data_IF_848960585700
#
_entry.id   IF_848960585700
#
_cell.length_a   1.000
_cell.length_b   1.000
_cell.length_c   1.000
_cell.angle_alpha   90.00
_cell.angle_beta   90.00
_cell.angle_gamma   90.00
#
_symmetry.space_group_name_H-M   'P 1'
#
loop_
_entity.id
_entity.type
_entity.pdbx_description
1 polymer ?
#
# COMPACT_ATOMS: atom_id res chain seq x y z
N UNK A 1 21.46 -2.37 16.34
CA UNK A 1 20.61 -2.89 16.19
C UNK A 1 19.81 -1.83 15.98
N UNK A 2 19.43 -0.79 16.88
CA UNK A 2 18.79 0.35 17.06
C UNK A 2 18.30 0.99 15.78
N UNK A 3 19.64 1.50 15.01
CA UNK A 3 20.20 1.90 13.48
C UNK A 3 18.97 1.18 12.50
N UNK A 4 19.69 -0.47 12.65
CA UNK A 4 18.33 -1.53 11.79
C UNK A 4 16.96 -1.03 12.05
N UNK A 5 16.80 -1.17 13.19
CA UNK A 5 15.16 -1.03 13.46
C UNK A 5 14.63 0.24 13.43
N UNK A 6 15.12 1.71 13.56
CA UNK A 6 14.92 2.56 12.97
C UNK A 6 14.77 2.87 11.02
N UNK A 7 15.81 2.44 10.59
CA UNK A 7 16.09 1.70 8.96
C UNK A 7 14.24 1.16 8.17
N UNK A 8 14.41 -0.12 8.88
CA UNK A 8 13.56 -0.92 8.55
C UNK A 8 12.13 -0.78 9.78
N UNK A 9 12.19 0.47 10.76
CA UNK A 9 10.94 1.12 10.85
C UNK A 9 10.23 1.93 9.93
N UNK A 10 10.81 2.24 9.56
CA UNK A 10 11.41 3.99 8.19
C UNK A 10 10.37 2.48 6.62
N UNK A 11 11.66 1.99 6.28
CA UNK A 11 11.45 1.41 4.98
C UNK A 11 10.18 0.80 4.75
N UNK A 12 10.17 0.06 5.47
CA UNK A 12 8.97 -1.21 5.17
C UNK A 12 7.65 -0.55 5.12
N UNK A 13 6.89 0.26 6.21
CA UNK A 13 5.85 1.29 5.67
C UNK A 13 5.99 1.84 4.45
N UNK A 14 6.76 2.47 4.02
CA UNK A 14 7.09 3.38 2.53
C UNK A 14 7.03 2.49 1.61
N UNK A 15 8.10 1.61 1.86
CA UNK A 15 7.56 0.66 0.23
C UNK A 15 6.24 0.13 0.37
N UNK A 16 5.69 -0.29 1.55
CA UNK A 16 4.38 -0.93 1.35
C UNK A 16 3.20 0.08 0.59
N UNK A 17 3.41 1.44 1.30
CA UNK A 17 2.68 2.59 0.49
C UNK A 17 3.12 2.78 -0.95
N UNK A 18 3.99 2.63 -1.49
CA UNK A 18 4.69 2.79 -2.77
C UNK A 18 3.74 1.76 -3.98
N UNK A 19 4.44 0.36 -2.86
CA UNK A 19 3.16 -0.89 -4.35
C UNK A 19 1.90 -0.53 -3.66
N UNK A 20 0.82 -0.29 -3.06
CA UNK A 20 -0.14 0.29 -2.81
C UNK A 20 -0.51 1.25 -3.93
N UNK A 21 0.30 2.22 -4.71
CA UNK A 21 0.04 3.30 -5.32
C UNK A 21 0.47 2.36 -6.81
N UNK A 22 1.58 1.59 -7.06
CA UNK A 22 1.99 0.97 -8.21
C UNK A 22 0.45 0.16 -8.51
N UNK A 23 0.05 -0.79 -7.60
CA UNK A 23 -1.22 -1.38 -7.83
C UNK A 23 -2.14 -0.75 -7.95
N UNK A 24 -2.07 0.80 -7.27
CA UNK A 24 -3.41 1.57 -8.02
C UNK A 24 -3.27 2.18 -9.59
N UNK A 25 -2.26 2.47 -9.64
CA UNK A 25 -1.93 2.61 -11.04
C UNK A 25 -2.08 1.20 -12.01
N UNK A 26 -1.81 0.47 -11.93
CA UNK A 26 -1.47 -0.79 -12.74
C UNK A 26 -3.32 -1.26 -13.36
N UNK A 27 -4.02 -0.99 -11.75
CA UNK A 27 -5.73 -1.18 -11.82
C UNK A 27 -6.21 -0.07 -12.97
N UNK A 28 -5.89 1.30 -12.60
CA UNK A 28 -6.06 2.52 -13.34
C UNK A 28 -5.87 2.15 -14.93
N UNK A 29 -4.77 1.81 -15.33
CA UNK A 29 -4.38 1.86 -16.75
C UNK A 29 -5.30 0.10 -17.17
N UNK A 30 -5.70 -0.66 -16.69
CA UNK A 30 -6.37 -1.81 -17.04
C UNK A 30 -7.88 -1.65 -17.53
N UNK A 31 -8.63 -0.35 -16.42
CA UNK A 31 -9.63 -0.34 -16.59
C UNK A 31 -10.10 0.65 -17.49
N UNK A 32 -8.84 1.57 -17.34
CA UNK A 32 -9.50 3.14 -18.28
C UNK A 32 -8.32 2.94 -19.80
N UNK A 33 -7.93 1.96 -19.70
CA UNK A 33 -7.20 1.99 -21.25
C UNK A 33 -6.37 0.63 -21.68
N UNK A 34 -7.82 -0.06 -21.94
CA UNK A 34 -7.96 -1.86 -22.07
C UNK A 34 -6.84 -1.85 -23.16
N UNK A 35 -7.13 -1.34 -24.17
CA UNK A 35 -6.19 -1.65 -25.63
C UNK A 35 -4.74 -1.50 -25.59
N UNK A 36 -4.33 -0.42 -24.74
CA UNK A 36 -3.23 0.03 -24.53
C UNK A 36 -2.08 -0.66 -23.11
N UNK A 37 -2.86 -1.48 -22.26
CA UNK A 37 -2.77 -2.29 -21.52
C UNK A 37 -1.53 -2.86 -21.45
N UNK A 38 -1.46 -4.02 -22.95
CA UNK A 38 -0.44 -5.00 -23.14
C UNK A 38 0.81 -3.85 -23.33
N UNK A 39 1.04 -3.04 -24.24
CA UNK A 39 1.92 -2.42 -24.65
C UNK A 39 2.46 -1.24 -23.74
N UNK A 40 1.65 -1.14 -22.22
CA UNK A 40 2.35 -0.44 -21.36
C UNK A 40 2.84 -1.02 -20.42
N UNK A 41 2.25 -1.79 -20.14
CA UNK A 41 2.04 -2.86 -18.63
C UNK A 41 2.85 -4.16 -19.00
N UNK A 42 4.42 -3.94 -18.25
CA UNK A 42 5.31 -5.16 -19.03
C UNK A 42 5.99 -5.38 -18.29
N UNK A 43 6.57 -6.87 -18.03
CA UNK A 43 6.64 -7.43 -16.86
C UNK A 43 8.45 -6.50 -16.46
N UNK A 44 8.92 -6.47 -17.25
CA UNK A 44 10.30 -5.30 -17.48
C UNK A 44 10.04 -4.23 -16.30
N UNK A 45 8.86 -3.31 -17.33
CA UNK A 45 8.89 -1.71 -16.43
C UNK A 45 8.19 -2.16 -15.38
N UNK A 46 7.68 -3.28 -14.52
CA UNK A 46 6.74 -3.50 -13.75
C UNK A 46 7.66 -3.47 -12.80
N UNK A 47 8.60 -4.60 -12.73
CA UNK A 47 9.71 -5.06 -12.29
C UNK A 47 10.99 -3.51 -11.83
N UNK A 48 10.99 -2.76 -12.86
CA UNK A 48 12.22 -1.69 -12.72
C UNK A 48 11.34 -0.64 -11.55
N UNK A 49 9.95 -0.25 -12.19
CA UNK A 49 8.89 0.77 -11.09
C UNK A 49 9.04 0.22 -9.61
N UNK A 50 8.52 -1.20 -9.55
CA UNK A 50 9.49 -1.54 -8.13
C UNK A 50 10.42 -1.33 -7.38
N UNK A 51 11.49 -1.77 -8.35
CA UNK A 51 13.30 -1.55 -7.83
C UNK A 51 13.24 -0.62 -7.44
N UNK A 52 13.29 0.98 -8.12
CA UNK A 52 12.90 2.10 -7.97
C UNK A 52 12.12 2.84 -7.06
N UNK A 53 11.54 2.37 -6.72
CA UNK A 53 10.04 2.66 -5.38
C UNK A 53 11.01 1.93 -4.40
N UNK A 54 11.47 0.91 -3.95
CA UNK A 54 12.21 0.62 -3.03
C UNK A 54 14.00 1.12 -3.19
N UNK A 55 14.62 1.83 -4.27
CA UNK A 55 15.77 2.52 -3.79
C UNK A 55 15.42 3.77 -3.45
N UNK A 56 14.19 4.54 -3.86
CA UNK A 56 13.61 5.91 -3.23
C UNK A 56 13.18 5.58 -2.21
N UNK A 57 12.51 4.99 -1.35
CA UNK A 57 12.41 4.85 -0.04
C UNK A 57 13.11 4.83 0.81
N UNK A 58 13.98 3.65 0.14
CA UNK A 58 15.39 2.97 0.83
C UNK A 58 16.35 4.44 0.94
N UNK A 59 16.49 5.31 0.05
CA UNK A 59 17.25 6.87 0.37
C UNK A 59 16.89 7.73 1.41
N UNK A 60 15.45 7.83 1.14
CA UNK A 60 14.98 8.76 2.29
C UNK A 60 14.74 8.28 3.35
N UNK A 61 14.66 6.67 3.51
CA UNK A 61 14.71 6.21 5.28
C UNK A 61 16.12 6.67 5.71
N UNK A 62 17.36 6.43 4.87
CA UNK A 62 18.50 6.87 5.09
C UNK A 62 18.86 8.12 5.76
N UNK A 63 18.20 9.10 4.47
CA UNK A 63 18.45 10.53 5.25
C UNK A 63 17.55 10.70 6.38
N UNK A 64 16.18 10.31 6.68
CA UNK A 64 15.34 10.72 7.70
C UNK A 64 16.11 10.08 8.60
N UNK A 65 16.78 9.36 9.08
CA UNK A 65 17.23 8.59 10.40
C UNK A 65 18.74 9.09 10.64
N UNK A 66 19.09 10.02 9.64
CA UNK A 66 20.78 10.74 9.86
C UNK A 66 21.05 11.20 11.16
N UNK A 67 20.00 11.77 11.65
CA UNK A 67 20.07 12.57 12.75
C UNK A 67 20.51 11.27 14.21
N UNK A 68 19.42 10.47 13.82
CA UNK A 68 19.25 9.15 14.66
C UNK A 68 20.96 8.94 15.15
N UNK A 69 21.22 8.36 13.75
CA UNK A 69 22.62 7.88 13.51
C UNK A 69 23.95 8.52 14.22
N UNK A 70 23.93 9.96 13.62
CA UNK A 70 24.59 10.95 14.12
C UNK A 70 24.43 11.01 15.97
N UNK A 71 23.68 10.69 16.21
CA UNK A 71 23.80 10.70 17.88
C UNK A 71 23.90 8.99 18.40
N UNK A 72 23.43 8.41 17.96
CA UNK A 72 24.32 6.64 18.32
C UNK A 72 25.83 6.53 18.52
N UNK A 73 26.48 7.42 17.68
CA UNK A 73 27.62 7.18 17.07
C UNK A 73 27.82 8.46 18.24
N UNK A 74 27.54 9.87 18.34
CA UNK A 74 28.02 10.93 19.20
C UNK A 74 27.14 10.43 20.85
N UNK A 75 27.34 9.61 21.73
CA UNK A 75 26.20 10.12 22.88
C UNK A 75 26.73 11.01 23.73
N UNK A 76 25.60 11.77 23.76
CA UNK A 76 26.01 12.49 24.83
C UNK A 76 26.22 11.65 26.47
N UNK A 77 27.23 12.10 27.41
CA UNK A 77 27.82 11.73 28.46
C UNK A 77 26.87 11.30 29.43
N UNK A 78 25.41 11.48 29.54
CA UNK A 78 24.63 10.74 30.19
C UNK A 78 23.99 9.67 29.88
N UNK A 79 24.53 8.31 30.24
CA UNK A 79 24.25 6.68 30.04
C UNK A 79 23.03 6.79 29.51
N UNK A 80 22.95 6.33 27.99
CA UNK A 80 21.63 5.40 27.95
C UNK A 80 21.53 4.20 28.02
N UNK A 81 21.31 3.66 29.05
CA UNK A 81 21.04 2.35 29.17
C UNK A 81 20.84 1.29 28.29
N UNK A 82 21.42 0.07 28.18
CA UNK A 82 21.46 -0.74 27.50
C UNK A 82 19.97 -1.60 26.81
N UNK A 83 19.70 -1.22 25.75
CA UNK A 83 18.76 -1.46 25.07
C UNK A 83 17.20 -0.59 24.99
N UNK A 84 17.67 0.63 25.27
CA UNK A 84 16.41 1.57 25.10
C UNK A 84 16.74 1.95 23.50
N UNK A 85 16.23 1.86 22.66
CA UNK A 85 15.92 2.55 21.39
C UNK A 85 15.72 3.80 21.80
N UNK A 86 15.44 4.72 21.91
CA UNK A 86 14.42 5.91 22.06
C UNK A 86 14.39 6.92 20.91
N UNK A 87 13.52 7.05 20.06
CA UNK A 87 13.04 8.15 19.14
C UNK A 87 12.90 9.07 19.70
N UNK A 88 13.97 10.61 18.93
CA UNK A 88 13.75 11.46 19.12
C UNK A 88 13.76 12.45 18.10
N UNK A 89 12.68 12.78 17.16
CA UNK A 89 12.20 13.72 15.86
C UNK A 89 12.05 15.10 16.52
N UNK A 90 13.14 15.82 15.21
CA UNK A 90 12.93 17.29 15.48
C UNK A 90 11.67 17.56 14.95
N UNK A 91 10.85 18.73 15.67
CA UNK A 91 9.35 19.07 14.65
C UNK A 91 9.70 19.37 13.39
N UNK A 92 10.59 20.22 13.24
CA UNK A 92 10.71 19.83 11.44
C UNK A 92 10.62 18.95 10.66
N UNK A 93 11.90 18.21 11.42
CA UNK A 93 11.63 16.38 10.55
C UNK A 93 10.27 15.81 10.58
N UNK A 94 9.63 15.96 11.77
CA UNK A 94 8.38 15.61 12.19
C UNK A 94 6.85 15.91 10.70
N UNK A 95 7.01 17.49 11.37
CA UNK A 95 6.29 18.36 10.29
C UNK A 95 6.55 17.78 8.34
N UNK A 96 8.06 17.74 8.05
CA UNK A 96 8.33 17.46 7.14
C UNK A 96 7.99 15.83 6.62
N UNK A 97 8.11 14.83 7.41
CA UNK A 97 7.87 13.65 7.04
C UNK A 97 6.34 12.96 6.61
N UNK A 98 5.56 14.02 7.79
CA UNK A 98 4.44 14.13 7.88
C UNK A 98 3.70 14.32 5.93
N UNK A 99 4.29 15.29 6.13
CA UNK A 99 3.90 16.24 4.55
C UNK A 99 4.20 15.00 3.15
N UNK A 100 5.71 14.71 3.54
CA UNK A 100 6.18 13.70 2.00
C UNK A 100 5.60 12.29 2.30
N UNK A 101 5.30 11.79 3.45
CA UNK A 101 5.00 10.22 3.63
C UNK A 101 3.65 10.20 3.78
N UNK A 102 2.61 11.00 4.38
CA UNK A 102 1.42 10.71 4.34
C UNK A 102 0.83 11.84 3.79
N UNK A 103 1.04 13.08 3.78
CA UNK A 103 -0.25 14.11 3.17
C UNK A 103 -0.11 13.77 1.62
N UNK A 104 0.83 13.58 0.86
CA UNK A 104 1.46 13.75 -0.51
C UNK A 104 0.68 12.30 -0.62
N UNK A 105 1.14 11.66 -0.27
CA UNK A 105 0.38 9.72 -0.70
C UNK A 105 -0.66 9.49 -0.71
N UNK A 106 -1.47 10.14 0.53
CA UNK A 106 -3.34 9.95 0.99
C UNK A 106 -3.68 11.33 -0.61
N UNK A 107 -3.23 11.70 -0.98
CA UNK A 107 -4.09 13.06 -1.87
C UNK A 107 -3.52 11.88 -3.30
N UNK A 108 -2.55 11.98 -3.26
CA UNK A 108 -2.49 11.15 -4.74
C UNK A 108 -3.31 9.49 -5.17
N UNK A 109 -3.22 9.07 -3.49
CA UNK A 109 -4.34 7.75 -3.57
C UNK A 109 -5.77 8.14 -4.10
N UNK A 110 -6.10 9.10 -3.02
CA UNK A 110 -7.65 9.76 -3.22
C UNK A 110 -7.85 10.51 -4.55
N UNK A 111 -7.10 11.07 -5.18
CA UNK A 111 -7.23 11.92 -6.65
C UNK A 111 -7.42 10.61 -7.47
N UNK A 112 -6.21 9.26 -7.43
CA UNK A 112 -6.78 8.51 -8.20
C UNK A 112 -7.77 7.56 -8.08
N UNK A 113 -8.41 7.48 -7.28
CA UNK A 113 -9.73 6.64 -6.68
C UNK A 113 -10.72 7.15 -6.89
N UNK A 114 -10.94 8.66 -6.72
CA UNK A 114 -12.31 9.33 -7.20
C UNK A 114 -12.17 9.23 -9.09
N UNK A 115 -10.60 9.33 -9.76
CA UNK A 115 -11.48 9.00 -10.75
C UNK A 115 -11.62 7.55 -11.22
N UNK A 116 -10.78 6.47 -10.44
CA UNK A 116 -11.44 5.27 -10.97
C UNK A 116 -12.93 5.02 -10.55
N UNK A 117 -13.24 5.64 -9.44
CA UNK A 117 -14.54 5.41 -9.11
C UNK A 117 -15.69 6.02 -10.04
N UNK A 118 -15.42 7.74 -10.57
CA UNK A 118 -16.07 8.36 -11.37
C UNK A 118 -16.13 7.30 -12.73
N UNK A 119 -15.03 6.72 -13.17
CA UNK A 119 -14.99 6.15 -14.52
C UNK A 119 -16.01 4.23 -14.57
N UNK A 120 -15.62 4.03 -13.22
CA UNK A 120 -16.70 3.12 -13.16
C UNK A 120 -18.29 3.10 -13.03
N UNK A 121 -18.39 4.20 -12.15
CA UNK A 121 -19.43 4.99 -12.42
C UNK A 121 -20.53 4.87 -13.40
N UNK A 122 -19.88 5.94 -14.42
CA UNK A 122 -19.96 6.63 -16.01
C UNK A 122 -19.99 4.79 -16.71
N UNK A 123 -18.75 4.11 -16.22
CA UNK A 123 -19.62 2.99 -17.18
C UNK A 123 -20.57 1.73 -16.85
N UNK A 124 -20.76 1.96 -14.86
CA UNK A 124 -22.04 1.30 -14.95
C UNK A 124 -23.34 1.80 -15.50
N UNK A 125 -23.19 3.06 -15.61
CA UNK A 125 -24.67 3.81 -15.97
C UNK A 125 -24.94 3.88 -17.74
N UNK A 126 -23.74 3.82 -18.10
CA UNK A 126 -23.47 3.80 -19.87
C UNK A 126 -24.20 2.30 -20.30
N UNK A 127 -24.10 0.88 -19.30
CA UNK A 127 -24.00 -0.09 -19.72
C UNK A 127 -25.86 -0.43 -18.93
N UNK A 128 -26.63 1.02 -17.95
CA UNK A 128 -27.85 0.61 -18.14
C UNK A 128 -28.28 1.11 -19.23
N UNK A 129 -27.78 1.72 -20.31
CA UNK A 129 -28.63 2.23 -21.64
C UNK A 129 -28.59 1.32 -22.44
N UNK A 130 -27.26 0.64 -22.45
CA UNK A 130 -27.23 -0.49 -23.87
C UNK A 130 -27.78 -1.31 -23.23
N UNK A 131 -27.88 -2.06 -21.95
CA UNK A 131 -28.76 -3.17 -21.35
C UNK A 131 -30.06 -3.25 -21.91
N UNK A 132 -31.16 -2.24 -22.08
CA UNK A 132 -32.20 -1.94 -22.20
C UNK A 132 -32.30 -2.42 -23.58
N UNK A 133 -31.64 -1.44 -24.45
CA UNK A 133 -31.71 -2.04 -25.96
C UNK A 133 -31.14 -3.16 -26.24
N UNK A 134 -30.39 -3.63 -25.94
CA UNK A 134 -29.79 -5.17 -26.37
C UNK A 134 -30.37 -6.58 -25.77
N UNK A 135 -31.08 -6.22 -23.85
CA UNK A 135 -32.28 -7.44 -23.79
C UNK A 135 -33.55 -7.25 -24.68
N UNK A 136 -33.97 -6.64 -25.44
CA UNK A 136 -34.92 -6.31 -26.44
C UNK A 136 -34.95 -7.67 -27.38
N UNK A 137 -33.29 -7.37 -27.93
CA UNK A 137 -32.87 -8.84 -29.15
C UNK A 137 -32.28 -9.28 -29.07
N UNK A 138 -31.85 -9.99 -28.22
CA UNK A 138 -30.94 -10.84 -27.65
C UNK A 138 -31.00 -11.36 -26.02
N UNK A 139 -31.81 -12.21 -25.80
CA UNK A 139 -31.51 -12.39 -24.42
C UNK A 139 -30.63 -13.34 -23.38
N UNK A 140 -29.24 -13.33 -24.38
CA UNK A 140 -28.22 -13.87 -24.28
C UNK A 140 -27.58 -13.17 -22.71
N UNK A 141 -27.24 -13.94 -21.30
CA UNK A 141 -26.32 -13.30 -20.34
C UNK A 141 -25.21 -12.11 -20.39
N UNK A 142 -26.06 -10.92 -20.57
CA UNK A 142 -24.91 -9.90 -20.32
C UNK A 142 -24.81 -10.25 -18.80
N UNK A 143 -23.84 -10.90 -18.28
CA UNK A 143 -23.40 -10.55 -16.73
C UNK A 143 -22.33 -9.27 -16.90
N UNK A 144 -23.89 -8.33 -15.59
CA UNK A 144 -22.82 -7.07 -15.42
C UNK A 144 -21.30 -6.96 -15.04
N UNK A 145 -20.53 -6.10 -15.44
CA UNK A 145 -19.17 -5.78 -15.00
C UNK A 145 -19.24 -5.94 -13.07
N UNK A 146 -19.85 -6.68 -12.83
CA UNK A 146 -19.95 -6.91 -11.27
C UNK A 146 -18.11 -6.94 -10.52
N UNK A 147 -17.15 -7.52 -11.67
CA UNK A 147 -15.71 -7.34 -11.32
C UNK A 147 -15.08 -5.87 -10.84
N UNK A 148 -15.31 -4.98 -11.75
CA UNK A 148 -14.98 -3.69 -11.54
C UNK A 148 -15.70 -2.95 -10.42
N UNK A 149 -16.36 -3.01 -9.97
CA UNK A 149 -16.66 -2.67 -8.86
C UNK A 149 -16.42 -3.22 -7.76
N UNK A 150 -16.15 -4.88 -8.04
CA UNK A 150 -15.77 -5.17 -7.09
C UNK A 150 -13.92 -4.97 -6.56
N UNK A 151 -13.38 -4.26 -7.80
CA UNK A 151 -12.00 -4.03 -7.39
C UNK A 151 -11.82 -2.78 -7.30
N UNK A 152 -12.86 -1.71 -7.20
CA UNK A 152 -13.14 -0.44 -6.84
C UNK A 152 -13.18 -0.28 -5.08
N UNK A 153 -13.58 -1.31 -4.52
CA UNK A 153 -14.03 -1.79 -3.03
C UNK A 153 -13.04 -1.87 -2.63
N UNK A 154 -11.99 -2.50 -3.29
CA UNK A 154 -10.87 -3.55 -2.88
C UNK A 154 -9.77 -2.47 -2.29
N UNK A 155 -9.74 -1.54 -3.49
CA UNK A 155 -9.24 -0.52 -3.21
C UNK A 155 -9.26 0.81 -1.90
N UNK A 156 -10.45 1.02 -2.13
CA UNK A 156 -10.98 2.04 -0.95
C UNK A 156 -11.12 0.98 0.10
N UNK A 157 -10.67 0.13 0.49
CA UNK A 157 -10.59 -0.93 2.14
C UNK A 157 -8.95 -0.20 2.18
N UNK A 158 -8.34 -0.55 1.21
CA UNK A 158 -7.07 -0.60 1.20
C UNK A 158 -6.44 0.88 1.67
N UNK A 159 -6.85 1.59 1.27
CA UNK A 159 -6.96 3.32 1.55
C UNK A 159 -7.68 3.95 3.15
N UNK A 160 -8.75 3.03 3.40
CA UNK A 160 -8.78 3.44 4.91
C UNK A 160 -8.29 2.29 5.94
N UNK A 161 -7.71 1.34 5.04
CA UNK A 161 -6.80 0.60 6.32
C UNK A 161 -5.38 1.44 6.61
N UNK A 162 -5.12 2.24 5.26
CA UNK A 162 -4.13 2.99 5.50
C UNK A 162 -4.02 4.00 6.51
N UNK A 163 -4.91 4.59 6.37
CA UNK A 163 -5.11 6.12 7.48
C UNK A 163 -5.57 5.55 8.67
N UNK A 164 -6.65 4.53 9.23
CA UNK A 164 -6.64 3.92 10.49
C UNK A 164 -5.37 4.03 10.62
N UNK A 165 -4.06 2.94 10.45
CA UNK A 165 -3.04 2.46 10.76
C UNK A 165 -1.63 3.77 11.38
N UNK A 166 -2.54 4.79 10.11
CA UNK A 166 -1.14 6.73 10.09
C UNK A 166 -1.53 7.28 11.10
N UNK A 167 -2.73 7.65 10.48
CA UNK A 167 -3.70 8.63 11.14
C UNK A 167 -3.15 8.96 12.68
N UNK A 168 -3.44 7.72 13.72
CA UNK A 168 -3.32 8.12 15.23
C UNK A 168 -1.95 8.50 15.65
N UNK A 169 -1.01 7.94 14.49
CA UNK A 169 0.44 7.81 14.99
C UNK A 169 0.91 9.55 15.09
N UNK A 170 0.61 10.52 14.13
CA UNK A 170 0.80 11.59 13.54
C UNK A 170 -0.01 12.48 13.86
N UNK A 171 -1.38 12.33 14.36
CA UNK A 171 -1.62 13.37 15.23
C UNK A 171 -1.79 13.31 16.70
N UNK A 172 -0.88 12.04 17.36
CA UNK A 172 -0.53 12.39 18.96
C UNK A 172 0.81 12.91 18.74
N UNK A 173 1.83 12.61 17.88
CA UNK A 173 3.19 13.29 17.57
C UNK A 173 2.74 14.42 18.32
N UNK A 174 1.72 15.77 16.95
CA UNK A 174 1.91 17.13 17.33
C UNK A 174 1.42 17.31 18.44
N UNK A 175 0.29 16.76 19.15
CA UNK A 175 0.17 17.48 20.67
C UNK A 175 1.07 16.85 22.03
N UNK A 176 2.19 16.65 22.01
CA UNK A 176 3.05 15.90 23.02
C UNK A 176 2.09 15.28 24.69
N UNK A 177 0.96 14.72 24.12
CA UNK A 177 -0.07 14.23 25.22
C UNK A 177 0.12 12.77 25.26
N UNK A 178 1.56 11.94 25.02
CA UNK A 178 1.62 10.76 24.82
C UNK A 178 2.27 10.35 26.36
N UNK A 179 1.42 9.43 26.98
CA UNK A 179 2.19 8.72 28.12
C UNK A 179 2.55 7.52 27.39
N UNK A 180 3.61 6.86 28.21
CA UNK A 180 5.02 5.88 27.62
C UNK A 180 3.56 4.74 26.86
N UNK A 181 2.56 4.17 27.77
CA UNK A 181 1.75 3.52 26.82
C UNK A 181 0.88 3.53 25.90
N UNK A 182 0.16 4.79 25.79
CA UNK A 182 0.03 5.10 24.64
C UNK A 182 0.82 4.94 23.45
N UNK A 183 2.02 5.24 23.26
CA UNK A 183 3.27 5.09 22.61
C UNK A 183 3.64 4.33 21.95
N UNK A 184 3.37 2.74 22.62
CA UNK A 184 3.39 1.10 22.45
C UNK A 184 2.19 0.78 21.88
N UNK A 185 1.40 0.99 22.21
CA UNK A 185 -0.28 1.04 21.67
C UNK A 185 -0.20 2.22 19.75
N UNK A 186 0.02 3.04 19.91
CA UNK A 186 0.37 3.79 18.32
C UNK A 186 1.53 3.11 17.82
N UNK A 187 2.27 2.74 17.99
CA UNK A 187 3.33 2.03 16.86
C UNK A 187 3.00 0.97 16.68
N UNK A 188 2.47 -0.16 17.59
CA UNK A 188 1.30 -1.62 17.24
C UNK A 188 0.45 -1.17 16.33
N UNK A 189 -0.47 -0.33 16.51
CA UNK A 189 -1.62 0.22 15.38
C UNK A 189 -0.71 0.41 14.05
N UNK A 190 0.40 0.68 14.18
CA UNK A 190 1.21 1.75 12.70
C UNK A 190 1.79 0.10 12.04
N UNK A 191 2.86 -0.65 12.84
CA UNK A 191 2.87 -1.90 11.82
C UNK A 191 1.94 -2.93 11.39
N UNK A 192 0.91 -2.72 12.35
CA UNK A 192 -0.30 -3.63 12.16
C UNK A 192 -0.72 -3.55 10.63
N UNK A 193 -0.56 -1.97 9.85
CA UNK A 193 -0.58 -2.45 8.66
C UNK A 193 0.13 -2.95 7.71
N UNK A 194 1.16 -3.38 8.49
CA UNK A 194 1.86 -4.66 7.41
C UNK A 194 0.67 -5.81 7.52
N UNK A 195 0.69 -6.28 8.43
CA UNK A 195 -0.30 -7.80 8.36
C UNK A 195 -1.85 -7.39 7.55
N UNK A 196 -2.22 -6.23 7.30
CA UNK A 196 -3.76 -6.09 6.97
C UNK A 196 -3.27 -6.22 5.49
N UNK A 197 -2.33 -5.40 4.79
CA UNK A 197 -1.69 -5.92 3.44
C UNK A 197 -2.22 -7.64 3.14
N UNK A 198 -1.64 -8.86 3.57
CA UNK A 198 -2.03 -9.68 2.98
C UNK A 198 -3.37 -9.89 2.99
N UNK A 199 -3.72 -9.90 4.52
CA UNK A 199 -5.68 -10.38 4.30
C UNK A 199 -6.33 -9.67 3.25
N UNK A 200 -5.99 -8.14 2.97
CA UNK A 200 -6.86 -7.49 2.28
C UNK A 200 -6.23 -7.75 0.85
N UNK A 201 -5.08 -8.70 0.36
CA UNK A 201 -4.63 -9.16 -0.88
C UNK A 201 -6.08 -10.73 -1.13
N UNK A 202 -5.50 -11.10 -0.06
CA UNK A 202 -6.34 -12.90 0.14
C UNK A 202 -8.06 -12.55 -0.31
N UNK A 203 -8.51 -11.32 0.62
CA UNK A 203 -10.16 -11.14 0.58
C UNK A 203 -10.53 -10.65 -1.04
N UNK A 204 -9.97 -10.34 -1.21
CA UNK A 204 -9.88 -9.39 -2.84
C UNK A 204 -9.59 -9.73 -3.68
N UNK A 205 -8.37 -10.30 -3.68
CA UNK A 205 -7.98 -10.72 -5.03
C UNK A 205 -8.27 -12.71 -5.31
N UNK A 206 -8.52 -13.10 -6.09
CA UNK A 206 -8.98 -14.48 -6.08
C UNK A 206 -7.75 -15.45 -6.73
N UNK A 207 -6.17 -14.94 -7.40
CA UNK A 207 -5.57 -14.91 -7.83
C UNK A 207 -4.58 -15.28 -6.88
N UNK A 208 -4.57 -14.30 -6.23
CA UNK A 208 -3.35 -13.91 -4.73
C UNK A 208 -3.85 -15.50 -3.60
N UNK A 209 -5.36 -15.40 -3.37
CA UNK A 209 -6.30 -16.49 -2.52
C UNK A 209 -5.12 -17.96 -3.40
N UNK A 210 -5.39 -18.01 -4.69
CA UNK A 210 -4.96 -19.30 -5.29
C UNK A 210 -3.28 -19.65 -4.30
N UNK A 211 -2.76 -18.51 -5.25
CA UNK A 211 -1.14 -18.71 -4.68
C UNK A 211 -0.88 -18.78 -3.60
N UNK A 212 -1.54 -18.08 -2.38
CA UNK A 212 -1.20 -18.74 -1.04
C UNK A 212 -1.81 -19.73 -0.34
N UNK A 213 -2.79 -20.68 -1.08
CA UNK A 213 -3.27 -21.68 -0.99
C UNK A 213 -2.22 -23.05 -1.54
N UNK A 214 -1.55 -22.46 -2.50
CA UNK A 214 -0.40 -23.57 -3.53
C UNK A 214 0.76 -23.12 -2.65
N UNK A 215 0.93 -22.23 -1.82
CA UNK A 215 2.39 -22.04 -1.16
C UNK A 215 1.78 -22.71 0.08
N UNK A 216 0.74 -22.52 1.10
CA UNK A 216 0.20 -23.29 2.14
C UNK A 216 0.63 -24.35 1.70
N UNK A 217 -0.11 -25.56 0.69
CA UNK A 217 -0.39 -26.93 0.36
C UNK A 217 0.78 -27.56 -0.36
N UNK A 218 1.82 -26.45 -0.47
CA UNK A 218 3.34 -26.57 -0.88
C UNK A 218 3.36 -27.34 -1.99
N UNK A 219 2.06 -27.00 -2.50
CA UNK A 219 1.98 -27.34 -4.21
C UNK A 219 2.96 -26.35 -5.36
N UNK A 220 3.82 -25.78 -4.68
CA UNK A 220 4.60 -24.70 -5.17
C UNK A 220 6.15 -25.77 -5.43
N UNK A 221 6.46 -26.75 -4.91
CA UNK A 221 7.63 -27.45 -4.65
C UNK A 221 7.17 -28.88 -5.75
N UNK A 222 5.89 -28.82 -6.76
CA UNK A 222 5.48 -30.40 -7.82
C UNK A 222 6.61 -29.66 -9.17
N UNK A 223 6.96 -30.58 -9.61
CA UNK A 223 7.61 -30.51 -11.05
C UNK A 223 6.61 -29.40 -12.32
N UNK A 224 4.68 -29.97 -12.11
CA UNK A 224 4.54 -28.70 -13.07
C UNK A 224 3.82 -27.55 -12.56
N UNK A 225 4.04 -27.03 -11.01
CA UNK A 225 3.95 -26.09 -10.48
C UNK A 225 4.37 -24.59 -11.58
N UNK A 226 5.28 -24.89 -12.48
CA UNK A 226 5.69 -23.14 -13.46
C UNK A 226 4.67 -23.17 -14.17
N UNK A 227 3.44 -24.13 -14.32
CA UNK A 227 2.66 -24.28 -15.52
C UNK A 227 1.12 -24.09 -14.83
N UNK A 228 0.80 -23.71 -13.50
CA UNK A 228 -0.22 -23.57 -12.94
C UNK A 228 -1.17 -21.97 -13.23
N UNK A 229 -2.12 -22.12 -13.72
CA UNK A 229 -2.87 -21.19 -14.36
C UNK A 229 -3.34 -20.15 -13.29
N UNK A 230 -3.20 -19.46 -13.10
CA UNK A 230 -3.39 -17.89 -12.09
C UNK A 230 -4.56 -17.28 -12.03
N UNK A 231 -4.85 -16.97 -13.36
CA UNK A 231 -6.07 -16.55 -13.34
C UNK A 231 -7.60 -16.98 -12.73
#
# INVERSE_FOLDING_TARGET
MCAVYYYLGCQIPLVSIGNIILISVDRYVAICHPMHYPTRITVVRVKLCVFLCWLWYGLYSIFYIQDQIIHLIKPDKNVSCLGQCSIMFSYVTGVADLILTFIIPVTAIVVLYMRVFVVAVIQARSMRSHVTFVSIQHPSKVKPKRSELKAARTLGVLVFTYLLCFCPLYTFLDINLIDTSNQYLLTGLFYFNSCLNPVIYTLFYPWFRKAVKLIITLQILKPDSCETNML
#
